data_IF_732732802611
#
_entry.id   IF_732732802611
#
_cell.length_a   1.000
_cell.length_b   1.000
_cell.length_c   1.000
_cell.angle_alpha   90.00
_cell.angle_beta   90.00
_cell.angle_gamma   90.00
#
_symmetry.space_group_name_H-M   'P 1'
#
loop_
_entity.id
_entity.type
_entity.pdbx_description
1 polymer ?
#
# COMPACT_ATOMS: atom_id res chain seq x y z
N UNK A 1 13.27 -19.47 12.80
CA UNK A 1 12.81 -18.33 11.85
C UNK A 1 12.44 -18.56 10.70
N UNK A 2 11.56 -18.94 9.97
CA UNK A 2 11.09 -19.85 8.75
C UNK A 2 10.79 -18.43 7.56
N UNK A 3 11.72 -18.62 6.70
CA UNK A 3 11.52 -17.11 5.29
C UNK A 3 9.79 -17.21 5.02
N UNK A 4 9.18 -16.46 4.93
CA UNK A 4 7.90 -16.10 5.08
C UNK A 4 7.53 -16.01 3.16
N UNK A 5 7.64 -16.84 2.40
CA UNK A 5 7.22 -16.72 0.50
C UNK A 5 8.36 -15.87 0.10
N UNK A 6 8.62 -16.78 -0.89
CA UNK A 6 9.73 -16.12 -1.91
C UNK A 6 9.42 -14.73 -2.47
N UNK A 7 8.14 -13.96 -2.45
CA UNK A 7 7.37 -12.84 -2.85
C UNK A 7 7.77 -11.80 -2.13
N UNK A 8 7.71 -12.04 -0.64
CA UNK A 8 8.02 -11.29 0.03
C UNK A 8 9.49 -10.48 0.10
N UNK A 9 10.41 -11.53 -0.12
CA UNK A 9 12.02 -11.54 -0.57
C UNK A 9 12.01 -10.47 -2.19
N UNK A 10 10.72 -10.74 -2.70
CA UNK A 10 11.37 -10.30 -4.62
C UNK A 10 10.44 -8.62 -3.99
N UNK A 11 10.04 -8.50 -2.93
CA UNK A 11 9.48 -6.66 -2.70
C UNK A 11 10.81 -6.51 -2.03
N UNK A 12 11.00 -6.80 -1.07
CA UNK A 12 12.53 -6.47 0.03
C UNK A 12 13.42 -6.35 -1.19
N UNK A 13 13.69 -7.20 -1.61
CA UNK A 13 14.98 -7.14 -3.17
C UNK A 13 14.88 -5.99 -3.94
N UNK A 14 13.44 -5.93 -4.15
CA UNK A 14 13.21 -4.17 -5.39
C UNK A 14 13.60 -3.61 -4.63
N UNK A 15 13.22 -3.11 -3.39
CA UNK A 15 13.11 -1.93 -2.47
C UNK A 15 15.06 -1.74 -2.47
N UNK A 16 15.60 -2.47 -1.73
CA UNK A 16 16.86 -2.72 -1.82
C UNK A 16 17.60 -2.38 -3.04
N UNK A 17 17.67 -3.18 -4.31
CA UNK A 17 18.13 -3.16 -5.44
C UNK A 17 17.47 -1.71 -6.12
N UNK A 18 16.85 -1.16 -5.76
CA UNK A 18 16.16 0.72 -6.86
C UNK A 18 17.55 1.88 -6.29
N UNK A 19 17.95 1.75 -7.21
CA UNK A 19 19.30 2.76 -7.38
C UNK A 19 18.81 4.38 -6.72
N UNK A 20 17.58 4.38 -6.69
CA UNK A 20 16.78 6.00 -5.88
C UNK A 20 17.27 5.84 -4.16
N UNK A 21 17.73 4.35 -3.56
CA UNK A 21 17.92 4.07 -2.42
C UNK A 21 19.41 4.58 -1.72
N UNK A 22 20.32 5.15 -2.60
CA UNK A 22 21.62 5.38 -2.38
C UNK A 22 22.20 6.65 -2.80
N UNK A 23 21.13 8.41 -2.81
CA UNK A 23 21.76 9.33 -2.48
C UNK A 23 21.02 10.22 -1.10
N UNK A 24 22.03 9.79 -0.45
CA UNK A 24 21.88 10.59 1.06
C UNK A 24 23.28 9.57 1.93
N UNK A 25 24.35 9.51 1.11
CA UNK A 25 25.30 8.60 2.16
C UNK A 25 26.70 9.16 1.49
N UNK A 26 27.02 10.48 0.99
CA UNK A 26 28.44 10.88 -0.01
C UNK A 26 28.21 12.22 -0.18
N UNK A 27 27.88 12.74 1.12
CA UNK A 27 28.85 14.31 1.29
C UNK A 27 29.36 14.90 2.36
N UNK A 28 29.58 13.78 3.29
CA UNK A 28 30.39 14.02 4.28
C UNK A 28 31.47 12.94 4.45
N UNK A 29 32.58 13.35 3.74
CA UNK A 29 33.80 13.52 3.86
C UNK A 29 34.86 13.56 2.43
N UNK A 30 35.18 14.93 2.33
CA UNK A 30 36.11 15.29 1.83
C UNK A 30 36.74 16.09 2.87
N UNK A 31 38.11 15.32 2.89
CA UNK A 31 39.47 15.63 3.45
C UNK A 31 40.49 15.02 3.58
N UNK A 32 41.42 15.49 2.90
CA UNK A 32 43.19 15.13 3.18
C UNK A 32 43.95 13.84 2.49
N UNK A 33 43.94 13.57 1.61
CA UNK A 33 46.34 14.31 0.93
C UNK A 33 46.58 12.94 1.00
N UNK A 34 46.95 13.10 -0.59
CA UNK A 34 48.34 13.15 -1.18
C UNK A 34 49.33 12.13 -0.45
N UNK A 35 50.57 11.58 -1.02
CA UNK A 35 51.29 11.65 -1.95
C UNK A 35 51.69 10.29 -2.40
N UNK A 36 51.95 10.03 -3.33
CA UNK A 36 53.39 8.87 -4.10
C UNK A 36 53.48 7.64 -3.65
N UNK A 37 53.80 6.68 -4.16
CA UNK A 37 54.51 5.98 -5.38
C UNK A 37 54.58 4.61 -5.98
N UNK A 38 55.36 4.98 -7.05
CA UNK A 38 55.28 3.69 -8.01
C UNK A 38 55.87 2.70 -8.19
N UNK A 39 55.21 1.70 -8.97
CA UNK A 39 55.78 0.93 -9.94
C UNK A 39 55.29 -0.18 -10.91
N UNK A 40 55.49 -0.29 -12.24
CA UNK A 40 54.84 -1.11 -13.32
C UNK A 40 55.93 -2.48 -12.88
N UNK A 41 55.08 -3.54 -13.69
CA UNK A 41 55.47 -4.29 -14.39
C UNK A 41 54.74 -5.15 -15.19
N UNK A 42 54.27 -5.41 -16.39
CA UNK A 42 53.40 -6.68 -16.97
C UNK A 42 55.05 -7.56 -17.77
N UNK A 43 54.63 -8.86 -18.41
CA UNK A 43 53.73 -9.15 -19.23
C UNK A 43 54.02 -10.88 -19.12
N UNK A 44 53.72 -11.43 -20.14
CA UNK A 44 52.23 -11.54 -20.87
C UNK A 44 51.44 -13.22 -21.36
N UNK A 45 50.42 -13.39 -21.89
CA UNK A 45 50.06 -14.40 -22.29
C UNK A 45 48.71 -14.64 -22.13
N UNK A 46 47.94 -14.63 -23.56
CA UNK A 46 45.74 -15.06 -23.42
C UNK A 46 46.28 -16.46 -24.41
N UNK A 47 45.39 -16.76 -24.44
CA UNK A 47 43.85 -17.22 -24.37
C UNK A 47 43.25 -18.26 -23.88
N UNK A 48 41.90 -17.79 -23.02
CA UNK A 48 40.98 -18.25 -23.87
C UNK A 48 39.76 -17.56 -23.15
N UNK A 49 38.65 -17.14 -23.94
CA UNK A 49 37.67 -16.06 -24.13
C UNK A 49 36.44 -16.85 -23.38
N UNK A 50 35.81 -17.25 -22.50
CA UNK A 50 34.38 -17.08 -22.10
C UNK A 50 33.88 -16.01 -21.77
N UNK A 51 33.06 -15.25 -22.44
CA UNK A 51 31.64 -14.00 -22.44
C UNK A 51 30.56 -14.24 -22.03
N UNK A 52 29.79 -14.17 -21.03
CA UNK A 52 28.52 -14.35 -20.82
C UNK A 52 28.60 -12.63 -21.25
N UNK A 53 27.02 -12.15 -22.50
CA UNK A 53 26.62 -11.60 -22.78
C UNK A 53 26.98 -10.12 -21.52
N UNK A 54 27.20 -9.22 -22.10
CA UNK A 54 27.32 -7.25 -21.47
C UNK A 54 25.90 -7.04 -22.09
N UNK A 55 24.71 -7.16 -21.15
CA UNK A 55 23.82 -6.90 -21.31
C UNK A 55 23.78 -4.85 -21.66
N UNK A 56 23.86 -4.64 -22.84
CA UNK A 56 23.28 -3.01 -22.92
C UNK A 56 23.41 -2.35 -22.09
N UNK A 57 24.02 -1.58 -21.22
CA UNK A 57 23.27 -0.67 -20.71
C UNK A 57 23.41 0.81 -21.70
N UNK A 58 21.92 0.58 -22.07
CA UNK A 58 22.24 1.81 -22.94
C UNK A 58 21.88 3.00 -22.24
N UNK A 59 22.02 4.37 -22.34
CA UNK A 59 22.00 5.60 -21.79
C UNK A 59 21.11 5.96 -21.40
N UNK A 60 20.66 6.07 -20.26
CA UNK A 60 19.63 6.63 -19.46
C UNK A 60 18.90 8.35 -20.17
N UNK A 61 17.40 7.67 -20.40
CA UNK A 61 16.43 8.60 -20.82
C UNK A 61 15.58 8.92 -19.88
N UNK A 62 15.49 10.15 -18.82
CA UNK A 62 14.44 10.05 -18.00
C UNK A 62 13.16 9.91 -18.55
N UNK A 63 12.21 9.26 -17.85
CA UNK A 63 11.00 8.79 -18.03
C UNK A 63 10.48 8.10 -18.36
N UNK A 64 11.39 7.07 -18.48
CA UNK A 64 10.99 5.14 -19.12
C UNK A 64 10.83 4.17 -17.98
N UNK A 65 10.64 3.90 -16.73
CA UNK A 65 10.61 3.18 -16.12
C UNK A 65 9.40 3.03 -15.85
N UNK A 66 8.90 2.41 -17.13
CA UNK A 66 7.16 1.50 -16.69
C UNK A 66 7.39 0.61 -16.37
N UNK A 67 8.12 -0.19 -15.36
CA UNK A 67 8.41 -1.70 -14.71
C UNK A 67 7.02 -2.32 -14.30
N UNK A 68 6.58 -3.57 -15.16
CA UNK A 68 5.49 -4.17 -14.28
C UNK A 68 6.24 -4.75 -12.83
N UNK A 69 5.19 -4.40 -12.41
CA UNK A 69 4.92 -4.25 -11.00
C UNK A 69 4.40 -6.03 -10.70
N UNK A 70 5.10 -6.38 -9.69
CA UNK A 70 5.16 -7.83 -9.52
C UNK A 70 3.49 -8.42 -8.91
N UNK A 71 3.20 -9.28 -9.22
CA UNK A 71 1.50 -9.54 -8.81
C UNK A 71 1.18 -9.03 -7.72
N UNK A 72 1.83 -8.88 -6.53
CA UNK A 72 1.53 -9.23 -5.06
C UNK A 72 2.35 -8.38 -4.45
N UNK A 73 3.19 -7.15 -5.28
CA UNK A 73 3.38 -6.07 -4.22
C UNK A 73 1.88 -5.16 -3.54
N UNK A 74 1.81 -4.72 -2.51
CA UNK A 74 1.17 -3.86 -1.69
C UNK A 74 0.80 -2.71 -3.08
N UNK A 75 -0.43 -2.41 -3.52
CA UNK A 75 -1.17 -1.12 -4.82
C UNK A 75 -1.99 -0.70 -3.68
N UNK A 76 -2.11 1.09 -3.74
CA UNK A 76 -2.73 1.64 -3.30
C UNK A 76 -3.76 2.16 -5.11
N UNK A 77 -4.81 1.33 -5.19
CA UNK A 77 -5.51 2.67 -6.30
C UNK A 77 -6.13 3.55 -6.12
N UNK A 78 -6.63 4.10 -5.00
CA UNK A 78 -7.29 5.15 -4.71
C UNK A 78 -8.46 5.15 -4.73
N UNK A 79 -9.39 3.92 -5.16
CA UNK A 79 -10.95 3.76 -5.51
C UNK A 79 -11.60 3.18 -4.57
N UNK A 80 -10.46 2.93 -3.25
CA UNK A 80 -11.33 1.88 -1.87
C UNK A 80 -10.63 3.13 -1.03
N UNK A 81 -11.31 4.28 -0.15
CA UNK A 81 -10.31 4.74 0.92
C UNK A 81 -10.51 3.83 2.38
N UNK A 82 -11.06 2.84 1.74
CA UNK A 82 -11.43 1.65 3.34
C UNK A 82 -10.06 0.70 3.33
N UNK A 83 -9.38 0.66 2.12
CA UNK A 83 -8.26 -0.28 1.64
C UNK A 83 -6.49 0.14 2.04
N UNK A 84 -6.71 2.00 2.40
CA UNK A 84 -5.63 2.75 2.36
C UNK A 84 -5.12 2.17 3.94
N UNK A 85 -5.54 1.87 5.01
CA UNK A 85 -4.65 1.25 6.12
C UNK A 85 -4.49 0.90 6.30
N UNK A 86 -4.89 -0.81 5.61
CA UNK A 86 -4.03 -1.68 5.24
C UNK A 86 -2.64 -2.27 4.23
N UNK A 87 -3.17 -1.14 2.94
CA UNK A 87 -1.77 -1.02 2.78
C UNK A 87 -0.74 -0.44 3.35
N UNK A 88 -1.15 0.60 4.19
CA UNK A 88 -0.32 1.29 4.62
C UNK A 88 0.97 -0.02 5.96
N UNK A 89 -0.16 0.13 6.38
CA UNK A 89 -0.22 -1.20 7.72
C UNK A 89 1.40 -2.08 6.73
N UNK A 90 0.58 -3.03 5.37
CA UNK A 90 1.30 -3.78 4.73
C UNK A 90 2.80 -3.45 4.17
N UNK A 91 3.05 -2.32 3.57
CA UNK A 91 4.15 -1.48 3.27
C UNK A 91 5.02 -1.17 4.40
N UNK A 92 4.36 -1.04 5.90
CA UNK A 92 5.08 -0.84 7.29
C UNK A 92 6.01 -2.12 7.21
N UNK A 93 5.03 -3.58 7.47
CA UNK A 93 5.57 -4.44 8.04
C UNK A 93 6.73 -5.05 6.71
N UNK A 94 6.58 -5.06 5.49
CA UNK A 94 7.36 -4.92 4.24
C UNK A 94 9.23 -4.36 4.40
N UNK A 95 8.58 -2.84 4.77
CA UNK A 95 9.53 -2.18 5.34
C UNK A 95 10.69 -2.37 6.71
N UNK A 96 9.75 -2.67 7.21
CA UNK A 96 10.69 -3.44 8.79
C UNK A 96 11.35 -4.33 8.77
N UNK A 97 10.91 -5.37 7.42
CA UNK A 97 11.65 -6.70 7.52
C UNK A 97 12.74 -6.22 6.51
N UNK A 98 12.42 -5.78 5.47
CA UNK A 98 13.62 -4.43 4.66
C UNK A 98 14.38 -4.03 5.19
N UNK A 99 14.48 -4.08 7.15
CA UNK A 99 15.41 -2.47 8.14
C UNK A 99 15.14 -1.41 6.84
N UNK A 100 13.87 -1.21 6.46
CA UNK A 100 14.16 0.24 6.04
C UNK A 100 13.59 1.72 7.54
N UNK A 101 14.51 2.98 7.19
CA UNK A 101 14.37 3.94 7.93
C UNK A 101 12.57 4.04 7.28
N UNK A 102 12.71 5.65 8.63
CA UNK A 102 11.33 5.92 7.86
C UNK A 102 10.81 6.95 6.48
N UNK A 103 12.26 7.39 6.43
CA UNK A 103 12.55 8.04 4.98
C UNK A 103 12.38 6.75 3.60
N UNK A 104 12.81 5.60 4.14
CA UNK A 104 12.40 4.36 3.46
C UNK A 104 11.20 4.15 3.02
N UNK A 105 10.73 4.08 4.70
CA UNK A 105 8.90 3.38 3.98
C UNK A 105 8.10 5.06 3.76
N UNK A 106 8.53 5.50 3.59
CA UNK A 106 7.49 6.77 2.80
C UNK A 106 7.77 7.05 1.44
N UNK A 107 9.10 7.15 1.30
CA UNK A 107 9.53 6.21 -0.46
C UNK A 107 8.69 5.19 -0.94
N UNK A 108 8.31 4.04 -0.52
CA UNK A 108 8.13 2.53 -0.36
C UNK A 108 6.53 2.76 -0.58
N UNK A 109 6.05 3.59 0.39
CA UNK A 109 4.41 4.05 0.47
C UNK A 109 4.41 4.73 -1.38
N UNK A 110 5.15 5.76 -1.39
CA UNK A 110 4.54 6.70 -2.48
C UNK A 110 4.60 5.50 -3.89
N UNK A 111 5.99 4.74 -3.78
CA UNK A 111 6.28 4.26 -5.18
C UNK A 111 5.06 3.19 -5.46
N UNK A 112 4.56 2.84 -4.15
CA UNK A 112 3.82 1.48 -4.79
C UNK A 112 2.18 2.76 -4.69
N UNK A 113 1.98 3.41 -4.77
CA UNK A 113 0.74 4.00 -4.78
C UNK A 113 0.45 4.15 -6.27
N UNK A 114 -1.10 4.41 -6.74
CA UNK A 114 -1.15 4.79 -7.95
C UNK A 114 -0.59 6.52 -8.26
N UNK A 115 -0.45 6.54 -9.61
CA UNK A 115 0.22 8.01 -9.68
C UNK A 115 -0.24 8.93 -9.12
N UNK A 116 -1.87 9.07 -9.33
CA UNK A 116 -2.68 10.20 -9.39
C UNK A 116 -2.40 10.60 -7.37
N UNK A 117 -2.35 9.54 -6.84
CA UNK A 117 -2.02 9.27 -5.47
C UNK A 117 -0.63 9.41 -4.65
N UNK A 118 0.13 9.52 -5.40
CA UNK A 118 1.60 9.13 -5.33
C UNK A 118 2.18 11.10 -5.36
N UNK A 119 1.72 11.86 -6.56
CA UNK A 119 2.04 12.94 -6.84
C UNK A 119 1.45 13.70 -5.50
N UNK A 120 -0.03 13.15 -5.00
CA UNK A 120 -0.52 13.74 -3.70
C UNK A 120 0.18 13.89 -2.97
N UNK A 121 0.80 12.79 -2.52
CA UNK A 121 1.54 12.44 -1.39
C UNK A 121 2.93 13.02 -0.97
N UNK A 122 3.61 13.24 -2.49
CA UNK A 122 4.83 13.84 -2.22
C UNK A 122 4.08 15.08 -2.06
N UNK A 123 3.49 15.97 -2.29
CA UNK A 123 3.13 17.11 -1.59
C UNK A 123 2.98 17.73 -0.03
N UNK A 124 3.20 16.43 0.95
CA UNK A 124 2.95 16.33 2.01
C UNK A 124 4.32 16.86 2.59
N UNK A 125 4.43 17.61 3.94
CA UNK A 125 5.14 18.21 4.49
C UNK A 125 6.19 17.32 4.93
N UNK A 126 4.93 15.80 5.58
CA UNK A 126 5.96 14.75 6.20
C UNK A 126 6.65 13.97 5.13
N UNK A 127 6.26 14.46 3.92
CA UNK A 127 7.21 13.54 2.43
C UNK A 127 8.23 14.02 2.55
N UNK A 128 8.52 16.17 2.58
CA UNK A 128 9.56 16.82 1.83
C UNK A 128 10.95 16.87 2.74
N UNK A 129 10.13 17.04 4.10
CA UNK A 129 11.07 17.48 5.35
C UNK A 129 12.40 16.22 5.11
N UNK A 130 13.43 17.18 6.13
CA UNK A 130 14.74 15.76 6.50
C UNK A 130 14.39 15.51 7.53
N UNK A 131 13.42 15.16 8.09
CA UNK A 131 13.06 14.75 9.51
C UNK A 131 11.70 14.00 9.10
N UNK A 132 12.04 12.78 8.03
CA UNK A 132 11.12 12.27 7.78
C UNK A 132 10.71 11.23 9.52
N UNK A 133 9.11 11.05 9.73
CA UNK A 133 8.78 10.06 10.48
C UNK A 133 7.42 9.82 9.89
N UNK A 134 7.67 8.39 9.65
CA UNK A 134 6.64 7.32 9.20
C UNK A 134 5.43 7.68 9.53
N UNK A 135 5.09 7.73 11.07
CA UNK A 135 3.59 8.01 11.97
C UNK A 135 3.19 9.57 11.33
N UNK A 136 4.39 10.31 11.24
CA UNK A 136 3.18 11.91 10.53
C UNK A 136 2.90 11.71 9.82
N UNK A 137 3.65 11.04 8.77
CA UNK A 137 3.06 10.70 7.17
C UNK A 137 2.24 9.66 6.83
N UNK A 138 1.77 9.18 7.65
CA UNK A 138 0.75 8.10 7.87
C UNK A 138 -0.67 8.57 8.42
N UNK A 139 -0.33 9.76 9.46
CA UNK A 139 -1.35 10.66 9.98
C UNK A 139 -1.86 11.65 8.74
N UNK A 140 -1.13 12.20 8.18
CA UNK A 140 -1.11 12.99 7.21
C UNK A 140 -2.31 12.60 5.45
N UNK A 141 -1.22 11.08 5.76
CA UNK A 141 -2.21 10.57 4.34
C UNK A 141 -3.45 10.09 4.85
N UNK A 142 -3.90 9.54 6.26
CA UNK A 142 -5.02 9.22 6.66
C UNK A 142 -5.94 10.54 6.32
N UNK A 143 -5.73 11.82 6.73
CA UNK A 143 -6.26 13.34 6.48
C UNK A 143 -6.96 13.52 5.46
N UNK A 144 -6.26 12.71 4.16
CA UNK A 144 -6.14 13.42 2.71
C UNK A 144 -7.64 12.55 2.52
N UNK A 145 -7.92 11.28 2.99
CA UNK A 145 -9.41 10.58 2.78
C UNK A 145 -10.21 10.47 3.72
N UNK A 146 -10.91 10.97 3.97
CA UNK A 146 -12.06 10.90 4.79
C UNK A 146 -12.66 9.52 4.42
N UNK A 147 -13.38 9.37 5.57
CA UNK A 147 -13.73 7.46 5.18
C UNK A 147 -13.23 6.52 5.77
N UNK A 148 -11.28 6.79 5.77
CA UNK A 148 -10.55 5.68 5.07
C UNK A 148 -10.90 4.97 6.66
N UNK A 149 -10.67 5.51 7.65
CA UNK A 149 -10.78 4.30 9.34
C UNK A 149 -11.68 5.23 10.29
N UNK A 150 -11.56 4.97 11.60
CA UNK A 150 -12.25 6.43 12.48
C UNK A 150 -13.74 6.09 12.48
N UNK A 151 -14.71 7.11 13.16
CA UNK A 151 -15.58 6.80 13.52
C UNK A 151 -16.29 7.32 12.37
N UNK A 152 -15.92 7.58 11.05
CA UNK A 152 -16.86 8.11 9.90
C UNK A 152 -16.38 7.13 8.38
N UNK A 153 -16.18 5.88 8.77
CA UNK A 153 -16.01 4.95 7.84
C UNK A 153 -17.21 4.43 7.48
N UNK A 154 -18.28 4.53 8.52
CA UNK A 154 -19.55 4.38 7.72
C UNK A 154 -20.29 5.18 8.08
N UNK A 155 -21.82 5.68 7.67
CA UNK A 155 -22.52 6.25 8.23
C UNK A 155 -24.17 5.31 8.36
N UNK A 156 -24.86 6.22 8.74
CA UNK A 156 -26.98 5.41 8.81
C UNK A 156 -27.24 5.71 7.33
N UNK A 157 -26.55 6.24 6.42
CA UNK A 157 -26.85 6.34 5.04
C UNK A 157 -26.36 5.31 3.90
N UNK A 158 -25.33 4.64 4.54
CA UNK A 158 -24.28 3.78 3.73
C UNK A 158 -25.26 2.52 4.12
N UNK A 159 -25.89 2.10 4.92
CA UNK A 159 -27.03 1.43 5.86
C UNK A 159 -28.17 1.34 4.85
N UNK A 160 -28.67 2.43 4.95
CA UNK A 160 -29.70 2.22 4.47
C UNK A 160 -29.84 2.18 2.67
N UNK A 161 -28.65 2.79 1.90
CA UNK A 161 -28.50 2.63 0.71
C UNK A 161 -28.66 1.16 0.50
N UNK A 162 -27.78 0.44 1.37
CA UNK A 162 -27.13 -0.80 1.58
C UNK A 162 -28.93 -2.03 1.41
N UNK A 163 -29.71 -1.62 2.27
CA UNK A 163 -31.33 -1.80 2.41
C UNK A 163 -31.78 -1.73 1.31
N UNK A 164 -31.63 -0.34 0.68
CA UNK A 164 -32.76 -0.28 -0.30
C UNK A 164 -31.92 -0.87 -1.87
N UNK A 165 -30.65 -0.99 -2.24
CA UNK A 165 -30.17 -1.77 -3.12
C UNK A 165 -30.85 -3.25 -2.83
N UNK A 166 -30.57 -3.98 -1.59
CA UNK A 166 -31.46 -5.22 -1.65
C UNK A 166 -32.80 -5.25 -1.76
N UNK A 167 -33.64 -4.53 -1.09
CA UNK A 167 -35.37 -4.61 -1.63
C UNK A 167 -35.12 -4.25 -3.17
N UNK A 168 -34.72 -3.42 -3.82
CA UNK A 168 -34.95 -3.36 -5.38
C UNK A 168 -34.22 -4.77 -6.28
N UNK A 169 -33.38 -5.17 -5.61
CA UNK A 169 -32.37 -6.75 -6.34
C UNK A 169 -33.15 -7.50 -5.29
N UNK A 170 -34.18 -8.43 -4.82
CA UNK A 170 -34.51 -9.22 -3.80
C UNK A 170 -33.58 -10.42 -4.36
N UNK A 171 -33.15 -11.24 -3.15
CA UNK A 171 -32.77 -11.72 -2.98
C UNK A 171 -33.26 -13.37 -3.69
N UNK A 172 -33.06 -14.41 -3.96
CA UNK A 172 -33.71 -15.29 -4.64
C UNK A 172 -32.82 -16.22 -3.96
N UNK A 173 -31.57 -16.40 -3.58
CA UNK A 173 -31.54 -17.57 -3.21
C UNK A 173 -30.60 -17.34 -1.86
N UNK A 174 -30.26 -18.49 -0.84
CA UNK A 174 -29.34 -18.31 0.02
C UNK A 174 -27.92 -17.46 0.13
N UNK A 175 -27.01 -18.02 -1.39
CA UNK A 175 -26.07 -17.49 -1.44
C UNK A 175 -25.86 -15.47 -1.38
N UNK A 176 -27.40 -14.98 -1.93
CA UNK A 176 -27.26 -13.88 -2.24
C UNK A 176 -27.80 -13.28 -0.59
N UNK A 177 -28.60 -13.97 -0.09
CA UNK A 177 -29.19 -13.82 1.39
C UNK A 177 -27.49 -13.85 2.30
N UNK A 178 -26.61 -14.67 2.24
CA UNK A 178 -25.42 -14.40 2.87
C UNK A 178 -24.41 -13.81 2.37
N UNK A 179 -24.46 -12.82 1.10
CA UNK A 179 -24.32 -11.85 0.86
C UNK A 179 -24.62 -10.49 1.47
N UNK A 180 -25.94 -10.37 1.32
CA UNK A 180 -26.51 -9.36 2.26
C UNK A 180 -26.37 -9.37 3.76
N UNK A 181 -26.09 -10.34 4.36
CA UNK A 181 -25.89 -10.27 5.41
C UNK A 181 -24.66 -10.13 5.66
N UNK A 182 -23.48 -10.11 5.27
CA UNK A 182 -22.40 -9.81 4.94
C UNK A 182 -21.70 -8.73 5.28
N UNK A 183 -22.28 -8.05 4.13
CA UNK A 183 -22.38 -6.74 3.94
C UNK A 183 -22.97 -5.78 4.68
N UNK A 184 -23.98 -5.77 5.47
CA UNK A 184 -24.76 -5.44 5.98
C UNK A 184 -24.33 -5.39 7.68
N UNK A 185 -23.78 -6.73 7.89
CA UNK A 185 -23.17 -6.42 9.41
C UNK A 185 -22.05 -6.26 9.45
N UNK A 186 -21.07 -5.77 8.28
CA UNK A 186 -19.76 -4.84 8.04
C UNK A 186 -20.45 -3.59 8.37
N UNK A 187 -21.15 -3.42 7.86
CA UNK A 187 -21.69 -1.93 8.39
C UNK A 187 -22.28 -1.47 9.64
N UNK A 188 -23.18 -2.73 9.92
CA UNK A 188 -24.30 -2.48 11.43
C UNK A 188 -22.87 -2.42 12.71
N UNK A 189 -22.03 -3.41 12.63
CA UNK A 189 -21.01 -3.74 13.49
C UNK A 189 -20.53 -2.32 14.03
N UNK A 190 -19.71 -1.67 12.98
CA UNK A 190 -19.35 -0.30 13.17
C UNK A 190 -20.02 0.79 13.51
N UNK A 191 -21.58 0.91 12.93
CA UNK A 191 -22.03 1.82 13.40
C UNK A 191 -22.59 1.61 14.95
N UNK A 192 -22.82 0.67 15.28
CA UNK A 192 -22.76 0.62 16.72
C UNK A 192 -21.59 0.38 17.69
N UNK A 193 -20.62 0.33 17.41
CA UNK A 193 -19.47 0.28 18.23
C UNK A 193 -19.12 1.66 18.38
N UNK A 194 -19.44 2.63 17.35
CA UNK A 194 -19.12 4.20 17.73
C UNK A 194 -20.96 4.76 18.54
N UNK A 195 -21.42 4.02 18.74
CA UNK A 195 -22.90 4.32 19.28
C UNK A 195 -23.98 5.20 17.93
N UNK A 196 -23.34 5.08 17.11
CA UNK A 196 -24.17 5.84 16.04
C UNK A 196 -25.50 5.42 15.38
N UNK A 197 -25.80 3.66 15.84
CA UNK A 197 -26.68 2.88 15.64
C UNK A 197 -26.78 2.01 16.46
N UNK A 198 -28.38 1.60 17.43
CA UNK A 198 -28.61 0.64 18.12
C UNK A 198 -29.04 -0.68 18.10
N UNK A 199 -28.82 -1.70 18.46
CA UNK A 199 -29.05 -2.51 18.71
C UNK A 199 -30.54 -3.19 17.89
N UNK A 200 -31.20 -2.55 18.92
CA UNK A 200 -32.94 -2.63 18.59
C UNK A 200 -32.91 -1.91 17.00
N UNK A 201 -32.41 -0.89 16.34
CA UNK A 201 -32.62 -0.08 14.89
C UNK A 201 -31.96 -1.09 14.07
N UNK A 202 -30.80 -1.69 14.25
CA UNK A 202 -29.81 -2.59 13.79
C UNK A 202 -31.00 -3.73 12.99
N UNK A 203 -31.68 -4.59 14.12
CA UNK A 203 -32.74 -5.57 13.93
C UNK A 203 -33.44 -5.01 12.83
N UNK A 204 -34.44 -3.92 13.28
CA UNK A 204 -35.61 -3.39 12.57
C UNK A 204 -35.06 -3.10 11.07
N UNK A 205 -33.82 -2.54 10.67
CA UNK A 205 -33.09 -2.38 9.40
C UNK A 205 -32.95 -3.90 8.80
N UNK A 206 -32.24 -4.49 9.17
CA UNK A 206 -31.81 -5.54 8.57
C UNK A 206 -33.46 -6.36 8.14
N UNK A 207 -34.23 -6.44 8.79
CA UNK A 207 -35.73 -7.40 8.29
C UNK A 207 -36.33 -6.13 7.33
N UNK A 208 -36.52 -4.87 7.09
CA UNK A 208 -36.68 -4.68 6.33
C UNK A 208 -36.29 -4.35 5.05
N UNK A 209 -34.90 -4.37 4.80
CA UNK A 209 -34.15 -5.57 4.01
C UNK A 209 -34.27 -6.96 3.49
N UNK A 210 -34.80 -7.38 3.65
CA UNK A 210 -35.55 -9.03 3.43
C UNK A 210 -36.86 -8.82 1.94
N UNK A 211 -36.86 -9.44 1.71
CA UNK A 211 -37.87 -9.79 0.45
C UNK A 211 -38.58 -10.29 0.99
N UNK A 212 -40.29 -9.67 0.83
CA UNK A 212 -41.33 -9.94 1.37
C UNK A 212 -42.05 -11.43 1.33
N UNK A 213 -40.97 -12.08 0.46
CA UNK A 213 -41.36 -13.36 0.57
C UNK A 213 -40.85 -14.61 1.53
N UNK A 214 -40.16 -13.48 2.34
CA UNK A 214 -38.95 -14.16 3.96
C UNK A 214 -40.00 -13.38 5.02
N UNK A 215 -41.28 -12.18 4.84
CA UNK A 215 -41.72 -11.58 5.93
C UNK A 215 -42.16 -11.84 6.37
N UNK A 216 -43.49 -12.71 5.71
CA UNK A 216 -44.67 -13.14 5.51
C UNK A 216 -44.51 -14.04 6.90
N UNK A 217 -45.61 -13.87 8.15
CA UNK A 217 -45.84 -15.13 9.17
C UNK A 217 -46.25 -16.28 8.48
N UNK A 218 -46.23 -16.98 8.76
CA UNK A 218 -46.83 -18.22 8.24
C UNK A 218 -48.00 -18.49 9.37
#
# INVERSE_FOLDING_TARGET
MTFKSPETLHFIIRIRQSPEFLLTAVSHLTSASRLLSASRLDPPGTPEQIIPDYLDFSPFVPGAFRHSTPPHAPKFLGKITAELPHFLEDVGILADQAQLDDAGKIRAAICYAALDEAELWETLDSATTDLAVWAYFVTAVKQLYPRCEGADRYYRSDLHNLVQEYQVKPMKNREELGKYHRKFQKVAVHLISMAKLSVNERDLLFLDGLPHALAAPV
#
